data_IF_695135063294
#
_entry.id   IF_695135063294
#
_cell.length_a   1.000
_cell.length_b   1.000
_cell.length_c   1.000
_cell.angle_alpha   90.00
_cell.angle_beta   90.00
_cell.angle_gamma   90.00
#
_symmetry.space_group_name_H-M   'P 1'
#
loop_
_entity.id
_entity.type
_entity.pdbx_description
1 polymer ?
#
# COMPACT_ATOMS: atom_id res chain seq x y z
N UNK A 1 20.63 10.81 2.59
CA UNK A 1 20.04 9.54 2.33
C UNK A 1 19.08 8.79 3.57
N UNK A 2 18.30 8.94 3.46
CA UNK A 2 16.82 8.48 4.27
C UNK A 2 16.13 7.07 3.81
N UNK A 3 16.04 6.35 4.20
CA UNK A 3 15.50 5.37 4.03
C UNK A 3 14.38 4.57 4.71
N UNK A 4 13.05 5.29 3.90
CA UNK A 4 11.81 4.69 5.36
C UNK A 4 11.59 2.76 4.37
N UNK A 5 11.89 2.28 5.40
CA UNK A 5 11.78 0.57 5.11
C UNK A 5 10.84 0.08 5.35
N UNK A 6 9.45 0.55 5.60
CA UNK A 6 8.23 -0.11 6.20
C UNK A 6 7.19 1.08 5.92
N UNK A 7 6.28 1.08 4.52
CA UNK A 7 5.38 1.61 4.19
C UNK A 7 4.17 1.52 3.56
N UNK A 8 2.95 1.36 3.89
CA UNK A 8 1.89 0.60 3.16
C UNK A 8 0.93 1.93 2.53
N UNK A 9 1.34 1.32 1.12
CA UNK A 9 0.11 2.00 -0.26
C UNK A 9 -1.36 1.22 -0.71
N UNK A 10 -1.89 1.48 -1.37
CA UNK A 10 -3.08 1.22 -1.48
C UNK A 10 -3.65 1.25 -2.47
N UNK A 11 -3.99 0.60 -3.16
CA UNK A 11 -4.54 1.11 -4.81
C UNK A 11 -6.04 2.49 -4.31
N UNK A 12 -6.54 3.05 -5.13
CA UNK A 12 -7.21 4.06 -5.50
C UNK A 12 -8.64 3.52 -5.11
N UNK A 13 -8.42 2.12 -5.56
CA UNK A 13 -9.83 1.62 -5.48
C UNK A 13 -10.31 0.87 -4.54
N UNK A 14 -9.47 0.64 -3.89
CA UNK A 14 -9.54 0.34 -1.97
C UNK A 14 -9.81 1.42 -1.14
N UNK A 15 -9.57 2.18 -1.80
CA UNK A 15 -9.81 3.78 -0.52
C UNK A 15 -11.10 4.03 -1.11
N UNK A 16 -11.58 4.01 -2.25
CA UNK A 16 -13.06 4.45 -2.58
C UNK A 16 -13.76 3.28 -2.56
N UNK A 17 -13.58 2.28 -2.27
CA UNK A 17 -14.96 1.37 -1.94
C UNK A 17 -14.04 0.28 -0.99
N UNK A 18 -13.90 1.03 0.28
CA UNK A 18 -13.57 0.44 1.66
C UNK A 18 -14.21 -0.56 2.12
N UNK A 19 -15.50 -0.13 2.42
CA UNK A 19 -16.58 -1.13 2.98
C UNK A 19 -16.45 -2.49 2.11
N UNK A 20 -16.25 -3.09 0.87
CA UNK A 20 -16.15 -3.90 0.43
C UNK A 20 -14.95 -4.75 0.64
N UNK A 21 -13.91 -4.19 0.72
CA UNK A 21 -12.79 -4.70 1.71
C UNK A 21 -12.68 -5.57 2.61
N UNK A 22 -12.96 -4.57 3.69
CA UNK A 22 -13.15 -4.87 5.22
C UNK A 22 -14.36 -5.74 5.10
N UNK A 23 -15.63 -6.32 4.35
CA UNK A 23 -16.60 -7.40 4.11
C UNK A 23 -16.20 -8.09 3.75
N UNK A 24 -14.90 -7.93 2.64
CA UNK A 24 -14.32 -9.38 1.81
C UNK A 24 -12.65 -9.94 2.55
N UNK A 25 -12.28 -9.18 3.24
CA UNK A 25 -10.76 -9.77 3.86
C UNK A 25 -11.10 -9.27 5.28
N UNK A 26 -10.59 -10.53 6.47
CA UNK A 26 -10.76 -10.20 7.86
C UNK A 26 -9.30 -9.81 8.19
N UNK A 27 -8.08 -9.83 7.62
CA UNK A 27 -6.77 -8.95 8.17
C UNK A 27 -7.02 -7.43 7.83
N UNK A 28 -7.58 -7.30 7.04
CA UNK A 28 -7.99 -5.89 6.12
C UNK A 28 -8.73 -4.55 7.45
N UNK A 29 -9.71 -6.43 7.59
CA UNK A 29 -11.00 -5.47 8.67
C UNK A 29 -10.04 -5.02 9.76
N UNK A 30 -9.51 -5.82 10.63
CA UNK A 30 -8.69 -6.00 11.78
C UNK A 30 -8.01 -4.39 11.96
N UNK A 31 -7.35 -3.96 10.90
CA UNK A 31 -6.53 -2.84 10.58
C UNK A 31 -7.38 -1.34 10.45
N UNK A 32 -8.20 -1.67 9.57
CA UNK A 32 -8.83 -0.81 8.74
C UNK A 32 -10.36 -0.68 8.80
N UNK A 33 -11.05 -1.56 9.63
CA UNK A 33 -12.39 -0.85 10.10
C UNK A 33 -12.78 0.39 10.48
N UNK A 34 -11.86 0.73 11.37
CA UNK A 34 -12.07 2.06 11.95
C UNK A 34 -12.12 3.17 11.03
N UNK A 35 -13.15 4.27 10.62
CA UNK A 35 -13.23 5.32 9.65
C UNK A 35 -12.03 6.39 9.77
N UNK A 36 -11.59 6.38 10.70
CA UNK A 36 -10.20 7.31 10.84
C UNK A 36 -9.16 6.65 10.03
N UNK A 37 -9.13 5.51 10.26
CA UNK A 37 -7.73 4.86 10.14
C UNK A 37 -7.54 5.32 8.49
N UNK A 38 -6.12 6.05 8.29
CA UNK A 38 -5.71 6.19 6.91
C UNK A 38 -5.56 5.30 6.01
N UNK A 39 -5.86 5.74 4.34
CA UNK A 39 -5.28 4.70 3.38
C UNK A 39 -4.44 5.63 2.49
N UNK A 40 -3.34 5.27 2.27
CA UNK A 40 -2.70 6.02 1.34
C UNK A 40 -1.84 5.45 0.18
N UNK A 41 -2.47 6.44 -1.36
CA UNK A 41 -1.51 5.94 -2.37
C UNK A 41 -0.63 6.28 -2.05
N UNK A 42 -0.03 5.43 -3.61
CA UNK A 42 1.47 6.22 -3.88
C UNK A 42 1.54 7.47 -4.22
N UNK A 43 1.21 8.23 -4.36
CA UNK A 43 0.80 9.87 -4.97
C UNK A 43 0.73 10.71 -3.71
N UNK A 44 0.23 10.31 -2.69
CA UNK A 44 0.19 10.64 -1.33
C UNK A 44 1.74 10.03 -0.15
N UNK A 45 1.95 9.28 -0.94
CA UNK A 45 3.16 8.99 0.15
C UNK A 45 4.16 9.70 -0.87
N UNK A 46 4.53 10.02 -2.00
CA UNK A 46 5.49 10.51 -2.51
C UNK A 46 5.17 12.30 -1.75
N UNK A 47 3.64 12.76 -2.08
CA UNK A 47 4.04 14.33 -1.31
C UNK A 47 4.26 14.10 -0.06
N UNK A 48 4.07 12.77 0.93
CA UNK A 48 4.68 13.34 2.02
C UNK A 48 5.68 12.73 2.41
N UNK A 49 6.55 11.92 1.59
CA UNK A 49 8.29 11.69 1.57
C UNK A 49 9.03 13.30 1.65
N UNK A 50 8.46 14.28 0.25
CA UNK A 50 9.18 15.33 -0.03
C UNK A 50 8.85 16.34 1.07
N UNK A 51 7.90 16.29 1.78
CA UNK A 51 7.76 17.37 3.22
C UNK A 51 8.88 16.21 4.73
N UNK A 52 8.72 15.10 4.07
CA UNK A 52 9.67 14.61 5.32
C UNK A 52 10.82 14.84 4.90
N UNK A 53 11.56 14.39 4.10
CA UNK A 53 12.93 14.49 3.64
C UNK A 53 13.34 12.95 3.19
N UNK A 54 12.53 11.97 2.98
CA UNK A 54 12.60 11.04 3.00
C UNK A 54 13.03 10.44 1.15
N UNK A 55 14.05 10.22 0.97
CA UNK A 55 14.93 9.79 0.00
C UNK A 55 13.84 8.59 -0.79
N UNK A 56 13.78 7.19 -0.22
CA UNK A 56 13.58 6.30 -0.54
C UNK A 56 12.25 5.60 0.45
N UNK A 57 11.85 5.02 0.07
CA UNK A 57 10.35 4.33 0.62
C UNK A 57 10.17 2.94 0.35
N UNK A 58 10.39 1.99 0.73
CA UNK A 58 9.59 0.60 0.60
C UNK A 58 8.53 0.44 0.96
N UNK A 59 8.06 -0.33 0.00
CA UNK A 59 6.48 -0.06 -0.25
C UNK A 59 5.82 -1.26 0.13
N UNK A 60 5.45 -1.63 1.08
CA UNK A 60 4.86 -3.42 1.09
C UNK A 60 3.20 -3.32 1.26
N UNK A 61 2.43 -4.69 0.76
CA UNK A 61 1.48 -5.03 1.18
C UNK A 61 1.03 -4.99 2.34
N UNK A 62 -0.22 -5.04 2.76
CA UNK A 62 -0.53 -5.99 3.87
C UNK A 62 -0.60 -7.52 3.78
N UNK A 63 -1.07 -7.98 4.98
CA UNK A 63 -1.23 -9.22 5.01
C UNK A 63 -2.90 -9.70 4.13
N UNK A 64 -3.16 -10.59 2.62
CA UNK A 64 -4.21 -10.30 2.61
C UNK A 64 -4.44 -12.21 2.79
N UNK A 65 -6.09 -12.38 2.68
CA UNK A 65 -6.06 -13.54 2.98
C UNK A 65 -6.01 -14.29 1.58
N UNK A 66 -6.80 -13.83 0.07
CA UNK A 66 -6.71 -14.50 -0.79
C UNK A 66 -5.67 -14.31 -2.15
N UNK A 67 -5.64 -15.37 -2.69
CA UNK A 67 -4.46 -15.43 -3.85
C UNK A 67 -5.14 -13.92 -4.35
N UNK A 68 -5.94 -13.71 -4.81
CA UNK A 68 -6.35 -12.82 -5.64
C UNK A 68 -6.37 -11.37 -5.31
N UNK A 69 -6.71 -11.01 -4.30
CA UNK A 69 -6.13 -9.80 -3.57
C UNK A 69 -4.79 -9.69 -3.26
N UNK A 70 -3.95 -10.48 -2.97
CA UNK A 70 -1.96 -10.82 -3.29
C UNK A 70 -1.72 -10.18 -5.14
N UNK A 71 -2.62 -10.59 -5.78
CA UNK A 71 -2.59 -9.96 -7.40
C UNK A 71 -2.71 -8.76 -8.02
N UNK A 72 -4.36 -8.52 -7.38
CA UNK A 72 -4.77 -6.89 -7.32
C UNK A 72 -3.98 -5.90 -6.77
N UNK A 73 -3.22 -6.53 -5.81
CA UNK A 73 -2.72 -5.32 -5.28
C UNK A 73 -0.77 -5.54 -5.03
N UNK A 74 -0.07 -6.44 -5.29
CA UNK A 74 1.10 -6.50 -6.09
C UNK A 74 1.29 -5.53 -7.26
N UNK A 75 0.40 -5.76 -8.29
CA UNK A 75 -0.10 -5.24 -9.36
C UNK A 75 0.51 -3.63 -9.40
N UNK A 76 -0.02 -3.23 -8.05
CA UNK A 76 -0.43 -1.33 -7.82
C UNK A 76 0.70 -1.29 -7.19
N UNK A 77 1.95 -2.13 -6.36
CA UNK A 77 2.98 -2.06 -5.99
C UNK A 77 3.89 -2.01 -7.10
N UNK A 78 3.79 -2.98 -7.97
CA UNK A 78 4.75 -2.72 -9.38
C UNK A 78 4.79 -1.81 -10.34
N UNK A 79 3.24 -1.49 -10.36
CA UNK A 79 2.60 -0.04 -11.33
C UNK A 79 3.43 1.23 -10.19
N UNK A 80 3.42 1.00 -9.40
CA UNK A 80 3.67 2.17 -8.25
C UNK A 80 5.30 2.51 -8.36
N UNK A 81 6.36 1.65 -8.10
CA UNK A 81 7.78 1.33 -8.56
C UNK A 81 7.90 1.82 -9.85
N UNK A 82 7.12 1.37 -10.55
CA UNK A 82 7.39 1.55 -12.44
C UNK A 82 7.22 2.76 -12.66
N UNK A 83 6.37 3.90 -11.70
CA UNK A 83 6.01 5.35 -12.00
C UNK A 83 7.03 5.77 -11.36
N UNK A 84 7.75 5.60 -10.14
CA UNK A 84 8.69 6.39 -9.08
C UNK A 84 10.16 5.38 -8.75
N UNK A 85 10.90 4.98 -9.90
CA UNK A 85 11.75 3.81 -9.69
C UNK A 85 12.78 4.73 -8.62
N UNK A 86 13.03 5.48 -9.02
CA UNK A 86 14.06 5.88 -7.86
C UNK A 86 13.80 6.44 -6.86
N UNK A 87 12.70 6.20 -6.23
CA UNK A 87 12.18 6.99 -5.06
C UNK A 87 10.80 5.47 -4.00
N UNK A 88 10.63 4.53 -4.75
CA UNK A 88 10.07 3.80 -4.23
C UNK A 88 10.86 2.17 -4.67
N UNK A 89 10.63 1.26 -3.90
CA UNK A 89 11.16 -0.27 -3.73
C UNK A 89 9.64 -1.21 -3.50
N UNK A 90 9.76 -2.21 -4.69
CA UNK A 90 8.73 -2.96 -3.88
C UNK A 90 8.50 -4.14 -3.51
N UNK A 91 7.80 -4.60 -2.14
CA UNK A 91 7.79 -5.77 -1.70
C UNK A 91 6.39 -6.12 -2.26
N UNK A 92 6.42 -7.24 -2.44
CA UNK A 92 4.93 -8.11 -2.87
C UNK A 92 5.03 -9.15 -1.82
N UNK A 93 3.32 -9.39 -1.69
CA UNK A 93 3.03 -10.30 -1.09
C UNK A 93 2.54 -11.22 -1.66
N UNK A 94 2.86 -12.57 -0.95
CA UNK A 94 2.21 -13.71 -1.23
C UNK A 94 1.15 -14.52 -0.34
N UNK A 95 0.22 -15.11 -0.51
CA UNK A 95 -0.35 -16.10 0.73
C UNK A 95 0.26 -17.91 0.65
N UNK A 96 1.10 -18.08 1.83
CA UNK A 96 1.45 -19.09 1.59
C UNK A 96 0.61 -20.36 2.06
#
# INVERSE_FOLDING_TARGET
MIIDFHTHVFPPQIKKNRKRYIDSDPCFAILYSKKDTKLATADELIASMDKAGIDVSVITNIGWTTHELCVETNDYILESVARYPQRLIGFCTVQP
#
